data_IF_564819077880
#
_entry.id   IF_564819077880
#
_cell.length_a   1.000
_cell.length_b   1.000
_cell.length_c   1.000
_cell.angle_alpha   90.00
_cell.angle_beta   90.00
_cell.angle_gamma   90.00
#
_symmetry.space_group_name_H-M   'P 1'
#
loop_
_entity.id
_entity.type
_entity.pdbx_description
1 polymer ?
#
# COMPACT_ATOMS: atom_id res chain seq x y z
N UNK A 1 -11.46 -17.05 -47.58
CA UNK A 1 -12.44 -15.99 -47.07
C UNK A 1 -12.03 -14.83 -46.52
N UNK A 2 -11.43 -13.55 -46.79
CA UNK A 2 -11.91 -12.90 -46.78
C UNK A 2 -13.20 -11.85 -45.68
N UNK A 3 -12.58 -10.92 -45.39
CA UNK A 3 -12.51 -9.89 -45.45
C UNK A 3 -11.63 -8.60 -44.47
N UNK A 4 -10.50 -8.35 -44.26
CA UNK A 4 -10.02 -6.84 -43.86
C UNK A 4 -10.23 -6.28 -45.28
N UNK A 5 -10.56 -4.72 -44.69
CA UNK A 5 -10.56 -3.36 -45.50
C UNK A 5 -12.11 -2.53 -44.11
N UNK A 6 -12.12 -1.29 -43.82
CA UNK A 6 -11.31 -0.21 -44.60
C UNK A 6 -11.48 0.68 -43.37
N UNK A 7 -10.22 1.58 -44.04
CA UNK A 7 -10.34 2.87 -43.46
C UNK A 7 -11.52 3.77 -43.45
N UNK A 8 -11.54 5.51 -42.01
CA UNK A 8 -11.47 6.38 -42.64
C UNK A 8 -10.64 7.30 -41.51
N UNK A 9 -10.22 8.59 -42.49
CA UNK A 9 -9.26 9.35 -41.65
C UNK A 9 -9.94 10.75 -42.06
N UNK A 10 -10.06 11.64 -40.67
CA UNK A 10 -9.74 13.15 -41.27
C UNK A 10 -10.90 13.80 -41.23
N UNK A 11 -11.26 14.72 -40.05
CA UNK A 11 -11.86 15.92 -40.22
C UNK A 11 -11.64 17.00 -39.28
N UNK A 12 -10.56 17.74 -39.24
CA UNK A 12 -10.43 18.94 -38.76
C UNK A 12 -10.65 19.86 -40.35
N UNK A 13 -10.76 21.37 -40.03
CA UNK A 13 -10.77 22.34 -39.67
C UNK A 13 -12.11 23.27 -39.23
N UNK A 14 -12.03 24.24 -38.34
CA UNK A 14 -11.84 25.34 -38.46
C UNK A 14 -12.11 26.34 -37.20
N UNK A 15 -10.22 27.67 -37.27
CA UNK A 15 -10.80 28.64 -36.39
C UNK A 15 -11.56 29.77 -37.09
N UNK A 16 -12.10 31.08 -35.86
CA UNK A 16 -11.45 32.03 -36.45
C UNK A 16 -11.23 32.84 -35.19
N UNK A 17 -10.41 34.04 -35.30
CA UNK A 17 -10.08 35.20 -35.34
C UNK A 17 -10.38 35.39 -33.18
N UNK A 18 -9.25 36.64 -33.52
CA UNK A 18 -8.42 37.76 -33.48
C UNK A 18 -9.41 39.22 -33.16
N UNK A 19 -8.21 39.59 -32.45
CA UNK A 19 -8.55 41.20 -31.56
C UNK A 19 -7.46 41.37 -30.53
N UNK A 20 -6.64 42.24 -31.05
CA UNK A 20 -5.48 43.14 -30.32
C UNK A 20 -6.34 44.56 -29.63
N UNK A 21 -6.37 44.60 -28.58
CA UNK A 21 -6.80 46.49 -27.77
C UNK A 21 -5.06 46.36 -27.09
N UNK A 22 -5.10 47.76 -27.28
CA UNK A 22 -3.72 48.20 -26.71
C UNK A 22 -3.73 48.90 -25.37
N UNK A 23 -2.85 48.91 -24.35
CA UNK A 23 -2.17 50.14 -23.59
C UNK A 23 -2.91 51.06 -22.90
N UNK A 24 -2.64 50.86 -21.46
CA UNK A 24 -2.82 51.82 -20.64
C UNK A 24 -1.42 51.93 -19.37
N UNK A 25 -0.80 52.78 -19.46
CA UNK A 25 -0.04 53.20 -18.32
C UNK A 25 -0.57 53.11 -16.95
N UNK A 26 0.43 53.00 -16.07
CA UNK A 26 0.35 53.28 -14.48
C UNK A 26 1.22 52.65 -13.84
N UNK A 27 2.48 53.31 -13.21
CA UNK A 27 2.82 53.66 -12.04
C UNK A 27 3.43 52.91 -11.09
N UNK A 28 4.82 52.41 -10.61
CA UNK A 28 5.45 51.79 -9.76
C UNK A 28 5.56 52.12 -8.13
N UNK A 29 5.29 51.10 -7.43
CA UNK A 29 6.07 50.67 -6.24
C UNK A 29 6.22 51.57 -4.76
N UNK A 30 6.67 51.33 -3.47
CA UNK A 30 6.53 49.77 -3.15
C UNK A 30 5.57 49.70 -1.91
N UNK A 31 5.79 48.57 -0.90
CA UNK A 31 6.31 48.21 0.13
C UNK A 31 5.06 47.48 0.72
N UNK A 32 6.58 46.58 1.49
CA UNK A 32 6.20 45.83 3.03
C UNK A 32 5.44 44.46 3.36
N UNK A 33 5.94 43.67 2.75
CA UNK A 33 5.37 42.45 3.47
C UNK A 33 6.52 40.85 3.47
N UNK A 34 7.33 41.28 3.88
CA UNK A 34 8.40 40.12 4.27
C UNK A 34 7.48 38.76 5.32
N UNK A 35 6.99 38.43 5.12
CA UNK A 35 6.13 37.02 5.76
C UNK A 35 7.00 36.10 5.93
N UNK A 36 8.24 36.03 6.62
CA UNK A 36 8.97 34.90 7.07
C UNK A 36 7.66 33.48 6.29
N UNK A 37 8.19 32.91 5.04
CA UNK A 37 8.34 31.32 5.07
C UNK A 37 8.69 30.75 5.83
N UNK A 38 7.67 30.22 7.09
CA UNK A 38 8.21 29.14 7.76
C UNK A 38 8.84 28.13 7.31
N UNK A 39 9.73 28.09 7.15
CA UNK A 39 10.04 26.81 6.05
C UNK A 39 10.21 25.52 7.53
N UNK A 40 9.15 25.10 7.59
CA UNK A 40 8.71 23.85 8.23
C UNK A 40 9.38 22.91 7.20
N UNK A 41 10.76 22.73 7.69
CA UNK A 41 11.33 21.55 7.40
C UNK A 41 10.75 20.21 7.91
N UNK A 42 9.49 19.96 7.62
CA UNK A 42 8.64 18.89 7.82
C UNK A 42 9.53 17.78 7.57
N UNK A 43 10.45 17.22 8.89
CA UNK A 43 10.80 15.47 8.06
C UNK A 43 9.63 14.95 7.53
N UNK A 44 9.64 14.63 6.58
CA UNK A 44 8.31 13.58 6.25
C UNK A 44 8.87 12.29 7.35
N UNK A 45 7.95 12.43 8.58
CA UNK A 45 7.73 11.38 9.00
C UNK A 45 6.87 10.40 7.57
N UNK A 46 7.10 9.50 7.52
CA UNK A 46 6.46 8.82 6.49
C UNK A 46 5.47 8.07 7.63
N UNK A 47 3.94 8.64 7.91
CA UNK A 47 3.29 8.35 8.67
C UNK A 47 3.03 6.81 8.92
N UNK A 48 4.09 6.22 9.68
CA UNK A 48 3.66 4.86 9.40
C UNK A 48 1.99 4.65 10.16
N UNK A 49 1.46 3.85 9.06
CA UNK A 49 -0.13 3.59 9.51
C UNK A 49 -0.34 2.21 10.14
N UNK A 50 0.98 1.51 9.20
CA UNK A 50 0.34 0.19 9.40
C UNK A 50 1.62 -0.63 9.74
N UNK A 51 1.13 -1.43 10.06
CA UNK A 51 2.27 -2.78 10.78
C UNK A 51 2.31 -4.31 10.72
N UNK A 52 2.89 -4.95 9.42
CA UNK A 52 2.72 -6.46 9.65
C UNK A 52 3.38 -7.38 9.51
N UNK A 53 3.52 -8.49 10.70
CA UNK A 53 4.31 -8.99 11.27
C UNK A 53 3.85 -10.56 11.38
N UNK A 54 4.40 -11.44 10.47
CA UNK A 54 4.23 -13.03 10.37
C UNK A 54 4.99 -13.95 10.06
N UNK A 55 4.54 -14.95 10.07
CA UNK A 55 5.31 -16.12 9.80
C UNK A 55 4.43 -17.75 9.64
N UNK A 56 4.61 -18.07 8.76
CA UNK A 56 3.86 -19.35 7.84
C UNK A 56 5.20 -20.30 7.56
N UNK A 57 4.74 -21.92 8.45
CA UNK A 57 5.34 -22.87 8.12
C UNK A 57 4.20 -24.52 8.12
N UNK A 58 4.69 -25.51 7.07
CA UNK A 58 5.80 -25.10 6.31
C UNK A 58 5.89 -24.14 4.92
N UNK A 59 6.63 -23.74 4.71
CA UNK A 59 6.90 -22.98 3.38
C UNK A 59 8.08 -23.15 2.23
N UNK A 60 7.64 -23.20 1.06
CA UNK A 60 8.96 -23.28 -0.11
C UNK A 60 8.94 -21.81 -1.27
N UNK A 61 10.24 -22.26 -1.60
CA UNK A 61 10.14 -21.34 -2.28
C UNK A 61 9.05 -20.80 -3.11
N UNK A 62 8.01 -21.74 -3.85
CA UNK A 62 6.84 -21.22 -4.13
C UNK A 62 6.44 -20.22 -3.58
N UNK A 63 5.65 -20.41 -2.29
CA UNK A 63 4.88 -19.54 -1.90
C UNK A 63 5.53 -18.56 -1.20
N UNK A 64 6.76 -18.33 -1.01
CA UNK A 64 7.76 -17.02 -0.96
C UNK A 64 7.70 -16.38 -1.80
N UNK A 65 7.75 -16.75 -3.43
CA UNK A 65 7.68 -15.97 -4.57
C UNK A 65 6.19 -15.57 -4.38
N UNK A 66 5.40 -16.39 -4.27
CA UNK A 66 3.61 -15.95 -4.15
C UNK A 66 3.35 -14.66 -3.26
N UNK A 67 4.06 -15.07 -1.89
CA UNK A 67 3.83 -14.05 -1.07
C UNK A 67 4.28 -12.62 -1.26
N UNK A 68 5.90 -12.56 -2.34
CA UNK A 68 6.62 -11.66 -2.65
C UNK A 68 5.88 -10.80 -3.90
N UNK A 69 5.27 -11.42 -4.78
CA UNK A 69 4.55 -10.97 -5.76
C UNK A 69 3.71 -9.66 -5.06
N UNK A 70 2.77 -10.41 -3.68
CA UNK A 70 1.99 -9.55 -3.35
C UNK A 70 2.02 -8.17 -2.17
N UNK A 71 3.01 -8.50 -1.54
CA UNK A 71 3.42 -8.19 -0.44
C UNK A 71 4.88 -6.97 -0.97
N UNK A 72 5.52 -7.57 -2.01
CA UNK A 72 6.89 -6.72 -2.14
C UNK A 72 8.19 -8.04 -1.62
N UNK A 73 9.26 -8.29 -2.06
CA UNK A 73 10.03 -9.05 -2.44
C UNK A 73 11.04 -9.33 -0.81
N UNK A 74 10.79 -7.63 -0.65
CA UNK A 74 11.83 -6.97 0.64
C UNK A 74 10.75 -6.79 1.97
N UNK A 75 9.85 -7.65 2.01
CA UNK A 75 8.87 -8.20 3.02
C UNK A 75 8.70 -9.36 3.31
N UNK A 76 9.34 -10.82 2.52
CA UNK A 76 8.97 -11.48 2.96
C UNK A 76 10.61 -12.40 2.65
N UNK A 77 10.38 -13.06 3.54
CA UNK A 77 11.77 -14.28 3.88
C UNK A 77 11.51 -15.66 4.36
N UNK A 78 11.94 -16.17 3.48
CA UNK A 78 12.56 -17.75 4.02
C UNK A 78 13.47 -18.28 4.28
N UNK A 79 13.22 -18.85 5.76
CA UNK A 79 14.41 -19.46 6.20
C UNK A 79 13.72 -21.02 6.25
N UNK A 80 14.70 -21.61 5.80
CA UNK A 80 14.21 -23.18 5.83
C UNK A 80 12.71 -23.49 4.98
N UNK A 81 11.78 -23.71 5.76
CA UNK A 81 10.73 -24.05 5.47
C UNK A 81 9.45 -23.11 6.50
N UNK A 82 10.34 -21.74 7.11
CA UNK A 82 9.28 -21.13 7.80
C UNK A 82 9.45 -19.54 7.00
N UNK A 83 8.21 -18.84 6.17
CA UNK A 83 8.07 -17.87 5.21
C UNK A 83 8.14 -17.04 7.07
N UNK A 84 8.32 -15.70 6.18
CA UNK A 84 8.49 -14.36 7.44
C UNK A 84 7.83 -13.27 6.50
N UNK A 85 6.75 -12.57 7.40
CA UNK A 85 6.52 -11.42 7.01
C UNK A 85 7.00 -10.22 7.96
N UNK A 86 7.49 -9.30 6.96
CA UNK A 86 8.17 -7.92 7.77
C UNK A 86 7.50 -6.66 6.90
N UNK A 87 6.37 -5.89 7.47
CA UNK A 87 6.66 -4.99 6.63
C UNK A 87 6.02 -4.04 7.84
N UNK A 88 6.51 -2.29 7.63
CA UNK A 88 6.21 -0.95 8.45
C UNK A 88 5.97 -0.04 7.21
N UNK A 89 4.62 0.94 7.24
CA UNK A 89 4.43 1.60 6.35
C UNK A 89 3.23 2.28 6.48
N UNK A 90 2.24 2.71 4.95
CA UNK A 90 1.26 3.83 4.76
C UNK A 90 0.27 2.29 4.97
N UNK A 91 0.54 1.49 3.90
CA UNK A 91 -0.42 0.60 3.69
C UNK A 91 -0.45 -0.88 2.88
N UNK A 92 -0.71 -2.14 3.62
CA UNK A 92 -0.32 -3.41 3.11
C UNK A 92 -1.41 -4.29 2.24
N UNK A 93 -1.69 -4.84 1.75
CA UNK A 93 -2.72 -6.01 0.98
C UNK A 93 -2.97 -7.01 1.41
N UNK A 94 -3.30 -6.97 2.89
CA UNK A 94 -3.32 -8.34 3.71
C UNK A 94 -4.29 -9.30 3.31
N UNK A 95 -5.96 -8.50 2.85
CA UNK A 95 -6.35 -9.43 2.81
C UNK A 95 -5.73 -10.23 0.99
N UNK A 96 -5.29 -9.62 0.04
CA UNK A 96 -4.90 -10.35 -1.14
C UNK A 96 -3.77 -11.32 -0.85
N UNK A 97 -2.75 -10.90 0.44
CA UNK A 97 -2.20 -11.61 1.05
C UNK A 97 -2.47 -13.01 1.51
N UNK A 98 -3.99 -12.94 2.32
CA UNK A 98 -4.19 -14.28 2.87
C UNK A 98 -4.94 -15.10 1.79
N UNK A 99 -6.05 -13.65 0.85
CA UNK A 99 -6.18 -14.75 -0.12
C UNK A 99 -5.18 -15.60 -1.36
N UNK A 100 -4.40 -14.73 -1.28
CA UNK A 100 -2.97 -15.83 -2.15
C UNK A 100 -2.60 -16.95 -1.53
N UNK A 101 -2.45 -17.08 -0.09
CA UNK A 101 -1.75 -17.97 0.92
C UNK A 101 -2.85 -19.33 0.70
N UNK A 102 -4.30 -19.22 0.99
CA UNK A 102 -4.94 -20.00 1.41
C UNK A 102 -5.34 -21.08 0.41
N UNK A 103 -4.92 -20.87 -1.03
CA UNK A 103 -5.07 -21.96 -2.12
C UNK A 103 -3.80 -23.25 -1.69
N UNK A 104 -2.60 -22.76 -1.39
CA UNK A 104 -1.25 -23.58 -0.43
C UNK A 104 -1.51 -24.11 0.52
N UNK A 105 -2.15 -23.47 1.02
CA UNK A 105 -2.13 -24.21 2.56
C UNK A 105 -2.46 -25.36 2.79
N UNK A 106 -1.31 -26.74 3.60
CA UNK A 106 -1.55 -27.83 3.79
C UNK A 106 -2.11 -28.44 4.73
N UNK A 107 -3.01 -28.97 5.44
CA UNK A 107 -3.23 -29.63 6.54
C UNK A 107 -2.35 -29.46 7.89
N UNK A 108 -0.44 -29.68 7.61
CA UNK A 108 0.16 -29.34 8.33
C UNK A 108 0.76 -27.69 8.60
N UNK A 109 0.02 -27.21 7.97
CA UNK A 109 0.45 -25.30 7.46
C UNK A 109 -0.13 -24.81 8.88
N UNK A 110 0.94 -24.43 9.70
CA UNK A 110 0.84 -23.49 10.94
C UNK A 110 1.11 -21.89 10.99
N UNK A 111 -0.01 -21.39 11.40
CA UNK A 111 1.25 -19.83 10.92
C UNK A 111 -0.06 -18.26 11.86
N UNK A 112 0.60 -17.18 11.76
CA UNK A 112 -0.04 -16.25 12.27
C UNK A 112 0.78 -14.77 11.59
N UNK A 113 -0.50 -14.22 11.32
CA UNK A 113 -0.44 -12.92 10.70
C UNK A 113 -0.80 -11.45 11.10
N UNK A 114 0.13 -10.89 11.97
CA UNK A 114 -0.30 -9.69 12.73
C UNK A 114 -0.32 -8.49 11.80
N UNK A 115 -1.77 -7.95 11.58
CA UNK A 115 -2.13 -6.61 10.73
C UNK A 115 -2.38 -5.74 11.95
N UNK A 116 -1.28 -4.70 12.23
CA UNK A 116 -1.59 -3.76 13.04
C UNK A 116 -2.13 -2.22 12.90
N UNK A 117 -3.00 -1.56 13.13
CA UNK A 117 -3.43 -0.42 12.66
C UNK A 117 -3.17 0.70 13.55
N UNK A 118 -2.56 1.46 13.23
CA UNK A 118 -1.64 2.55 14.17
C UNK A 118 -2.44 3.95 13.82
N UNK A 119 -3.67 4.13 13.24
CA UNK A 119 -4.61 4.66 13.57
C UNK A 119 -5.73 4.79 13.75
N UNK A 120 -6.49 3.49 13.48
CA UNK A 120 -7.67 3.35 14.37
C UNK A 120 -7.30 2.23 15.65
N UNK A 121 -6.38 2.19 15.91
CA UNK A 121 -5.25 1.51 16.96
C UNK A 121 -5.80 0.00 17.43
N UNK A 122 -6.04 -0.46 16.16
CA UNK A 122 -6.55 -2.29 16.51
C UNK A 122 -5.73 -3.01 15.90
N UNK A 123 -5.50 -4.18 16.56
CA UNK A 123 -4.78 -5.31 16.09
C UNK A 123 -5.43 -6.69 15.30
N UNK A 124 -5.06 -7.00 13.80
CA UNK A 124 -5.76 -7.81 13.33
C UNK A 124 -4.79 -9.07 13.16
N UNK A 125 -5.62 -10.37 13.90
CA UNK A 125 -4.81 -10.91 13.54
C UNK A 125 -5.45 -12.51 12.92
N UNK A 126 -4.39 -12.76 11.85
CA UNK A 126 -4.95 -14.24 11.68
C UNK A 126 -3.62 -15.37 11.92
N UNK A 127 -5.11 -15.97 12.21
CA UNK A 127 -4.29 -17.39 12.54
C UNK A 127 -4.80 -18.33 11.32
N UNK A 128 -3.35 -19.35 10.76
CA UNK A 128 -3.23 -20.33 9.99
C UNK A 128 -3.31 -21.55 10.76
N UNK A 129 -4.15 -22.49 10.36
CA UNK A 129 -3.77 -23.67 11.06
C UNK A 129 -5.09 -24.42 9.61
N UNK A 130 -4.13 -25.88 9.58
CA UNK A 130 -4.21 -26.71 8.31
C UNK A 130 -4.60 -25.52 7.05
N UNK A 131 -5.95 -25.83 6.69
CA UNK A 131 -6.54 -25.15 5.46
C UNK A 131 -6.85 -23.98 5.62
N UNK A 132 -7.31 -23.81 6.93
CA UNK A 132 -8.11 -22.83 7.37
C UNK A 132 -7.33 -21.19 8.02
N UNK A 133 -7.82 -20.70 7.56
CA UNK A 133 -7.18 -19.20 8.30
C UNK A 133 -8.46 -18.36 8.91
N UNK A 134 -8.67 -17.99 10.30
CA UNK A 134 -9.26 -17.85 11.34
C UNK A 134 -9.01 -15.84 11.79
N UNK A 135 -9.56 -15.42 11.58
CA UNK A 135 -9.15 -13.94 11.89
C UNK A 135 -9.85 -13.12 12.98
N UNK A 136 -9.35 -12.76 13.89
CA UNK A 136 -9.60 -12.52 15.30
C UNK A 136 -9.04 -10.63 15.42
N UNK A 137 -9.84 -10.08 16.16
CA UNK A 137 -9.85 -8.42 16.02
C UNK A 137 -9.80 -8.06 17.49
N UNK A 138 -8.71 -7.35 18.20
CA UNK A 138 -8.70 -6.74 19.05
C UNK A 138 -8.47 -5.10 19.02
N UNK A 139 -8.84 -4.50 20.01
CA UNK A 139 -8.13 -3.26 20.24
C UNK A 139 -6.57 -2.90 21.04
N UNK A 140 -5.55 -2.37 20.77
CA UNK A 140 -4.39 -2.22 21.07
C UNK A 140 -4.67 -2.11 23.01
N UNK A 141 -5.40 -1.69 23.19
CA UNK A 141 -5.04 -0.93 24.77
C UNK A 141 -5.64 -2.45 25.38
N UNK A 142 -5.95 -3.92 24.93
CA UNK A 142 -5.92 -5.13 25.68
C UNK A 142 -5.11 -5.71 25.24
N UNK A 143 -4.20 -5.49 24.62
CA UNK A 143 -3.16 -6.56 23.91
C UNK A 143 -1.41 -5.90 24.92
N UNK A 144 -1.71 -4.43 25.19
CA UNK A 144 -0.30 -4.42 26.38
C UNK A 144 -0.54 -5.13 28.12
N UNK A 145 -1.94 -5.50 28.20
CA UNK A 145 -1.92 -5.92 29.21
C UNK A 145 -1.76 -7.62 29.92
N UNK A 146 -1.57 -8.19 28.21
CA UNK A 146 -0.97 -9.25 28.65
C UNK A 146 0.68 -10.34 27.98
N UNK A 147 1.59 -9.06 28.13
CA UNK A 147 2.66 -9.30 27.82
C UNK A 147 3.69 -9.46 29.30
N UNK A 148 3.00 -9.89 30.03
CA UNK A 148 3.63 -10.06 31.42
C UNK A 148 3.34 -11.63 31.77
N UNK A 149 3.52 -12.49 31.62
CA UNK A 149 3.52 -13.88 32.43
C UNK A 149 4.66 -14.85 31.49
#
# INVERSE_FOLDING_TARGET
MACSAFCNRNASPASPEGGRATATTGIANPQSGRRRHIRLRGRNMEHVLVKVYGSLHPAGEHLRRLAASVAGDEHIELDGDLLRVSFEGVWFPIEELMDALRPHLTPDSEGRVDYIDMDAWRLHRHFIKGTAIESRESGLNNVLDFSGH
#
